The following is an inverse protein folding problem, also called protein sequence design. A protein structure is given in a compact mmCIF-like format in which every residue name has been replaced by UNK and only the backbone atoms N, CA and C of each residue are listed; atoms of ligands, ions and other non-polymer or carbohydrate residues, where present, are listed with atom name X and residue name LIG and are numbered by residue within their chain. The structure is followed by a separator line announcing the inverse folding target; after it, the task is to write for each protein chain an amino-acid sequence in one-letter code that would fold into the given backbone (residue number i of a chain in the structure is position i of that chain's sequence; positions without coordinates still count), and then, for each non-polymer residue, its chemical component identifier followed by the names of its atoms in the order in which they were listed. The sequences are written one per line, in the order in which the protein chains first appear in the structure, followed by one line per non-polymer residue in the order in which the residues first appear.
data_IF_273996617311
#
_entry.id   IF_273996617311
#
_cell.length_a   1.000
_cell.length_b   1.000
_cell.length_c   1.000
_cell.angle_alpha   90.00
_cell.angle_beta   90.00
_cell.angle_gamma   90.00
#
_symmetry.space_group_name_H-M   'P 1'
#
loop_
_entity.id
_entity.type
_entity.pdbx_description
1 polymer ?
#
# COMPACT_ATOMS: atom_id res chain seq x y z
N UNK A 1 -1.41 -1.88 17.04
CA UNK A 1 -2.67 -1.46 16.22
C UNK A 1 -2.63 -1.37 14.84
N UNK A 2 -3.73 -1.56 14.71
CA UNK A 2 -4.22 -1.55 12.83
C UNK A 2 -3.39 -0.24 12.37
N UNK A 3 -3.62 0.82 13.15
CA UNK A 3 -3.64 2.15 12.78
C UNK A 3 -1.81 1.88 12.33
N UNK A 4 -1.12 1.75 13.66
CA UNK A 4 0.53 1.83 13.81
C UNK A 4 1.01 1.24 12.38
N UNK A 5 -0.20 -0.60 11.97
CA UNK A 5 0.72 -1.05 10.81
C UNK A 5 0.20 -0.03 9.30
N UNK A 6 -0.63 0.60 9.15
CA UNK A 6 -0.60 1.90 7.99
C UNK A 6 -0.04 2.81 7.78
N UNK A 7 1.00 3.02 8.82
CA UNK A 7 1.66 3.72 9.17
C UNK A 7 3.48 2.91 8.54
N UNK A 8 3.67 1.94 9.38
CA UNK A 8 4.75 1.25 8.92
C UNK A 8 4.28 0.80 7.57
N UNK A 9 3.29 0.24 7.16
CA UNK A 9 2.79 0.38 5.14
C UNK A 9 3.43 0.89 4.65
N UNK A 10 2.91 2.38 4.60
CA UNK A 10 3.53 3.44 3.91
C UNK A 10 4.60 3.84 3.72
N UNK A 11 5.59 3.92 4.93
CA UNK A 11 6.98 3.62 5.63
C UNK A 11 7.74 2.85 4.62
N UNK A 12 7.31 1.44 4.94
CA UNK A 12 7.84 0.44 4.01
C UNK A 12 8.32 0.52 2.51
N UNK A 13 6.98 1.13 2.18
CA UNK A 13 6.61 1.22 0.46
C UNK A 13 7.55 2.30 0.42
N UNK A 14 7.64 3.52 0.83
CA UNK A 14 8.66 4.57 0.72
C UNK A 14 10.33 4.22 0.66
N UNK A 15 10.57 2.90 1.24
CA UNK A 15 11.52 2.60 1.57
C UNK A 15 12.09 1.71 0.45
N UNK A 16 11.20 1.22 -0.48
CA UNK A 16 10.74 -0.20 -0.81
C UNK A 16 11.52 -1.23 -0.19
N UNK A 17 11.06 -1.19 0.71
CA UNK A 17 11.06 -2.55 2.00
C UNK A 17 10.27 -3.99 1.76
N UNK A 18 10.65 -4.37 0.71
CA UNK A 18 9.58 -5.95 0.52
C UNK A 18 9.69 -6.84 1.37
N UNK A 19 10.36 -7.12 2.56
CA UNK A 19 10.54 -8.00 3.46
C UNK A 19 9.53 -7.46 4.56
N UNK A 20 9.44 -6.06 4.79
CA UNK A 20 8.67 -5.88 5.98
C UNK A 20 6.96 -5.68 5.29
N UNK A 21 6.88 -5.25 4.49
CA UNK A 21 5.53 -5.29 3.74
C UNK A 21 5.15 -6.71 3.78
N UNK A 22 6.27 -7.81 3.20
CA UNK A 22 5.69 -9.24 3.31
C UNK A 22 4.99 -9.37 4.22
N UNK A 23 5.34 -9.18 5.85
CA UNK A 23 5.46 -9.40 6.84
C UNK A 23 4.06 -9.04 7.20
N UNK A 24 3.11 -7.94 7.02
CA UNK A 24 2.08 -7.43 7.05
C UNK A 24 0.81 -8.07 6.35
N UNK A 25 1.23 -8.46 4.93
CA UNK A 25 0.27 -9.18 4.29
C UNK A 25 -0.23 -10.32 5.13
N UNK A 26 -1.34 -10.86 4.39
CA UNK A 26 -2.43 -11.94 4.46
C UNK A 26 -2.09 -12.65 3.09
N UNK A 27 -1.75 -13.88 3.56
CA UNK A 27 -1.31 -15.16 1.82
C UNK A 27 -2.81 -15.12 1.13
N UNK A 28 -3.48 -14.22 1.19
CA UNK A 28 -4.59 -14.39 0.16
C UNK A 28 -5.11 -12.91 -0.04
N UNK A 29 -3.94 -12.15 0.51
CA UNK A 29 -4.48 -10.83 0.00
C UNK A 29 -4.41 -10.12 -1.29
N UNK A 30 -5.38 -9.22 -1.89
CA UNK A 30 -5.69 -8.71 -3.04
C UNK A 30 -5.04 -7.57 -2.77
N UNK A 31 -4.89 -7.25 -4.36
CA UNK A 31 -3.95 -5.82 -4.69
C UNK A 31 -4.95 -5.04 -6.17
N UNK A 32 -5.43 -3.98 -6.22
CA UNK A 32 -6.00 -3.49 -7.41
C UNK A 32 -5.66 -2.38 -7.22
N UNK A 33 -5.49 -1.28 -8.71
CA UNK A 33 -5.45 -0.07 -8.84
C UNK A 33 -5.54 -0.21 -10.27
N UNK A 34 -5.06 1.62 -10.63
CA UNK A 34 -5.72 1.76 -11.90
C UNK A 34 -5.02 0.75 -13.30
N UNK A 35 -3.99 -0.23 -12.76
CA UNK A 35 -2.86 -0.57 -13.79
C UNK A 35 -2.95 -2.09 -13.45
N UNK A 36 -2.91 -2.44 -11.77
CA UNK A 36 -2.42 -3.40 -11.31
C UNK A 36 -4.01 -4.21 -10.49
N UNK A 37 -3.68 -5.81 -11.12
CA UNK A 37 -4.79 -6.75 -10.55
C UNK A 37 -4.02 -7.97 -9.74
N UNK A 38 -3.70 -7.79 -8.71
CA UNK A 38 -3.05 -8.88 -8.13
C UNK A 38 -3.82 -9.87 -6.88
N UNK A 39 -3.67 -11.36 -7.00
CA UNK A 39 -4.66 -11.98 -5.53
C UNK A 39 -3.18 -12.68 -5.43
N UNK A 40 -3.38 -12.92 -4.29
CA UNK A 40 -2.47 -14.11 -3.21
C UNK A 40 -0.94 -13.10 -2.92
N UNK A 41 -0.34 -13.37 -1.84
CA UNK A 41 0.67 -13.17 -1.44
C UNK A 41 1.88 -12.43 -2.37
N UNK A 42 2.34 -13.63 -2.66
CA UNK A 42 3.62 -13.97 -3.88
C UNK A 42 3.16 -12.95 -5.04
N UNK A 43 1.98 -13.06 -5.73
CA UNK A 43 1.28 -12.04 -6.75
C UNK A 43 1.75 -10.60 -6.04
N UNK A 44 1.02 -10.19 -5.21
CA UNK A 44 1.22 -8.81 -4.83
C UNK A 44 2.61 -8.63 -4.44
N UNK A 45 3.60 -9.20 -3.93
CA UNK A 45 5.15 -9.01 -3.71
C UNK A 45 5.61 -8.72 -4.86
N UNK A 46 5.18 -9.43 -6.37
CA UNK A 46 5.80 -9.09 -7.56
C UNK A 46 5.32 -7.75 -7.58
N UNK A 47 4.22 -7.98 -8.00
CA UNK A 47 3.53 -6.28 -8.38
C UNK A 47 4.34 -5.45 -7.51
N UNK A 48 4.39 -5.34 -6.19
CA UNK A 48 5.59 -4.55 -5.56
C UNK A 48 6.72 -4.09 -6.32
N UNK A 49 7.65 -5.36 -6.25
CA UNK A 49 8.89 -5.35 -7.16
C UNK A 49 9.11 -5.13 -8.39
N UNK A 50 7.58 -5.30 -9.21
CA UNK A 50 7.65 -3.96 -10.59
C UNK A 50 7.43 -2.78 -10.38
N UNK A 51 6.80 -2.19 -9.27
CA UNK A 51 6.43 -0.41 -9.16
C UNK A 51 7.91 -0.68 -8.87
N UNK A 52 8.46 -0.95 -7.54
CA UNK A 52 9.81 -0.15 -7.07
C UNK A 52 10.83 -0.42 -8.30
N UNK A 53 11.21 -1.35 -8.96
CA UNK A 53 12.12 -1.21 -9.92
C UNK A 53 11.41 -0.82 -11.34
N UNK A 54 10.11 -0.11 -11.54
CA UNK A 54 9.85 1.22 -12.38
C UNK A 54 10.37 2.51 -12.14
N UNK A 55 11.02 2.86 -10.94
CA UNK A 55 11.07 3.80 -10.58
C UNK A 55 12.74 4.11 -9.48
N UNK A 56 13.03 5.44 -9.37
CA UNK A 56 14.19 5.65 -8.76
C UNK A 56 13.90 5.75 -7.27
N UNK A 57 12.76 6.65 -7.49
CA UNK A 57 12.41 6.86 -5.85
C UNK A 57 10.76 6.69 -5.92
N UNK A 58 10.39 6.56 -4.53
CA UNK A 58 8.84 6.97 -4.08
C UNK A 58 8.83 6.95 -3.16
N UNK A 59 8.12 8.30 -2.82
CA UNK A 59 7.62 9.14 -1.55
C UNK A 59 6.08 9.02 -0.96
N UNK A 60 5.33 8.64 0.01
CA UNK A 60 4.13 8.51 0.12
C UNK A 60 3.94 9.63 1.27
N UNK A 61 3.07 10.37 0.95
CA UNK A 61 2.89 11.17 2.50
C UNK A 61 1.75 11.19 2.51
N UNK A 62 0.96 11.34 3.93
CA UNK A 62 -0.30 10.61 4.39
C UNK A 62 -1.11 11.93 4.49
N UNK A 63 -2.28 12.74 3.82
CA UNK A 63 -2.45 13.79 4.08
C UNK A 63 -3.86 13.61 5.14
N UNK A 64 -4.40 12.48 4.94
CA UNK A 64 -5.86 12.05 5.83
C UNK A 64 -5.57 10.81 5.92
N UNK A 65 -5.73 10.28 7.02
CA UNK A 65 -6.57 8.82 7.14
C UNK A 65 -7.90 8.82 7.72
N UNK A 66 -8.58 8.44 7.86
CA UNK A 66 -9.88 7.51 8.35
C UNK A 66 -10.23 6.08 8.23
N UNK A 67 -11.12 5.74 9.80
CA UNK A 67 -11.01 4.41 9.99
C UNK A 67 -12.56 3.96 10.23
N UNK A 68 -12.87 2.92 9.68
CA UNK A 68 -14.27 2.03 10.15
C UNK A 68 -14.31 1.17 10.19
N UNK A 69 -14.39 -0.05 11.21
CA UNK A 69 -14.01 -0.97 11.76
C UNK A 69 -12.74 -1.27 11.46
N UNK A 70 -12.36 -2.26 10.49
CA UNK A 70 -10.83 -2.70 10.24
C UNK A 70 -10.49 -2.22 8.67
N UNK A 71 -11.34 -0.87 8.13
CA UNK A 71 -10.81 -0.59 7.07
C UNK A 71 -10.31 1.28 7.28
N UNK A 72 -9.30 0.94 6.31
CA UNK A 72 -9.06 2.38 6.80
C UNK A 72 -9.03 3.00 5.61
N UNK A 73 -8.88 4.40 5.24
CA UNK A 73 -9.07 4.97 4.40
C UNK A 73 -7.85 6.28 4.29
N UNK A 74 -6.88 6.36 3.24
CA UNK A 74 -6.00 6.68 3.40
C UNK A 74 -6.31 8.03 1.99
N UNK A 75 -5.63 9.11 2.29
CA UNK A 75 -5.52 9.98 1.09
C UNK A 75 -4.23 10.61 1.25
N UNK A 76 -3.48 10.29 -0.09
CA UNK A 76 -2.17 9.68 0.09
C UNK A 76 -1.81 11.21 -1.25
N UNK A 77 -0.49 11.72 -1.07
CA UNK A 77 0.43 12.59 -2.21
C UNK A 77 1.85 11.90 -2.42
N UNK A 78 1.95 10.75 -3.62
CA UNK A 78 2.87 10.00 -3.85
C UNK A 78 3.62 10.78 -4.93
N UNK A 79 5.01 11.12 -4.55
CA UNK A 79 6.08 11.92 -5.33
C UNK A 79 6.78 10.76 -6.27
N UNK A 80 7.36 10.64 -6.77
CA UNK A 80 7.52 9.54 -8.02
C UNK A 80 9.23 10.54 -8.39
N UNK A 81 10.16 10.23 -8.23
CA UNK A 81 11.41 10.66 -8.21
C UNK A 81 11.81 11.61 -8.12
N UNK A 82 11.60 12.09 -7.06
CA UNK A 82 11.70 13.41 -6.80
C UNK A 82 10.54 14.45 -7.14
N UNK A 83 9.81 14.39 -8.55
CA UNK A 83 9.28 15.82 -8.60
C UNK A 83 7.60 14.97 -9.27
N UNK A 84 7.45 13.88 -9.68
CA UNK A 84 5.82 13.87 -10.46
C UNK A 84 5.43 13.54 -8.93
N UNK A 85 4.27 14.08 -8.91
CA UNK A 85 2.91 13.99 -7.73
C UNK A 85 1.67 13.58 -8.38
N UNK A 86 1.51 12.45 -7.26
CA UNK A 86 -0.24 12.23 -7.64
C UNK A 86 -0.68 11.89 -6.10
N UNK A 87 -2.09 12.19 -6.83
CA UNK A 87 -2.93 12.23 -5.88
C UNK A 87 -3.63 10.79 -5.48
N UNK A 88 -3.84 9.81 -4.60
CA UNK A 88 -4.08 9.00 -4.27
C UNK A 88 -5.24 8.60 -3.69
N UNK A 89 -5.98 7.50 -3.47
CA UNK A 89 -6.50 7.19 -1.95
C UNK A 89 -6.65 5.65 -2.00
N UNK A 90 -6.14 4.84 -0.83
CA UNK A 90 -5.87 3.57 -0.64
C UNK A 90 -6.63 3.55 0.47
N UNK A 91 -7.81 2.83 -0.12
CA UNK A 91 -8.62 1.53 0.64
C UNK A 91 -7.75 0.46 1.16
N UNK A 92 -7.95 0.22 2.49
CA UNK A 92 -6.69 -0.60 3.11
C UNK A 92 -7.65 -1.59 4.28
N UNK A 93 -7.93 -3.00 3.60
CA UNK A 93 -8.33 -3.43 5.01
C UNK A 93 -7.83 -4.62 5.61
N UNK A 94 -8.34 -4.76 6.81
CA UNK A 94 -7.43 -5.61 8.00
C UNK A 94 -7.82 -7.23 7.91
N UNK A 95 -7.90 -8.23 7.68
CA UNK A 95 -8.41 -9.63 8.48
C UNK A 95 -8.01 -9.14 10.01
N UNK A 96 -8.77 -10.69 10.57
CA UNK A 96 -9.26 -10.73 12.10
C UNK A 96 -7.76 -10.62 13.22
N UNK A 97 -6.99 -11.19 12.22
CA UNK A 97 -5.46 -11.80 13.35
C UNK A 97 -4.49 -10.11 12.36
N UNK A 98 -5.11 -8.95 12.19
CA UNK A 98 -4.00 -7.73 11.76
C UNK A 98 -3.57 -8.11 10.74
N UNK A 99 -3.47 -8.72 9.18
CA UNK A 99 -2.69 -8.94 8.39
C UNK A 99 -3.58 -7.67 7.52
N UNK A 100 -3.05 -7.53 6.47
CA UNK A 100 -3.60 -6.85 5.50
C UNK A 100 -4.51 -8.01 4.43
N UNK A 101 -5.35 -7.70 4.13
CA UNK A 101 -5.83 -8.57 3.19
C UNK A 101 -6.27 -7.95 1.93
N UNK A 102 -6.52 -7.00 2.05
CA UNK A 102 -7.05 -6.15 0.92
C UNK A 102 -6.39 -4.74 0.84
N UNK A 103 -6.14 -4.34 -0.62
CA UNK A 103 -5.49 -3.14 -0.67
C UNK A 103 -6.23 -2.34 -2.21
N UNK A 104 -7.08 -1.51 -2.63
CA UNK A 104 -7.32 -0.81 -2.99
C UNK A 104 -7.19 0.91 -3.80
N UNK A 105 -6.56 0.88 -4.24
CA UNK A 105 -6.27 2.53 -4.92
C UNK A 105 -6.69 3.19 -6.11
N UNK A 106 -7.09 4.20 -5.95
CA UNK A 106 -8.10 5.44 -7.00
C UNK A 106 -6.95 6.31 -7.26
N UNK A 107 -6.73 6.82 -8.22
CA UNK A 107 -5.93 7.63 -8.50
C UNK A 107 -6.97 8.88 -8.79
N UNK A 108 -6.54 9.90 -8.72
CA UNK A 108 -6.96 11.45 -8.64
C UNK A 108 -6.97 12.15 -9.96
#
# INVERSE_FOLDING_TARGET
SNHIKILEYFNYFSNKDINQLSNLFDDDITLVDWNISATNKNNVIQANKDIFNSVQTINVEIVNISEKEKTFFCQLIITINGSEKIDVVDIIEFNNVGKIKSIKAYKG
#
